data_IF_077088041268
#
_entry.id   IF_077088041268
#
_cell.length_a   1.000
_cell.length_b   1.000
_cell.length_c   1.000
_cell.angle_alpha   90.00
_cell.angle_beta   90.00
_cell.angle_gamma   90.00
#
_symmetry.space_group_name_H-M   'P 1'
#
loop_
_entity.id
_entity.type
_entity.pdbx_description
1 polymer ?
#
# COMPACT_ATOMS: atom_id res chain seq x y z
N UNK A 1 4.48 14.91 -24.79
CA UNK A 1 5.26 16.14 -24.52
C UNK A 1 6.48 15.91 -23.36
N UNK A 2 7.11 16.86 -23.61
CA UNK A 2 8.32 16.91 -23.05
C UNK A 2 8.32 17.25 -21.74
N UNK A 3 8.49 16.54 -20.47
CA UNK A 3 8.50 16.58 -19.31
C UNK A 3 9.68 17.87 -18.94
N UNK A 4 8.96 19.20 -18.33
CA UNK A 4 9.80 20.06 -18.14
C UNK A 4 10.35 19.78 -17.01
N UNK A 5 11.25 18.92 -16.98
CA UNK A 5 11.99 18.46 -15.55
C UNK A 5 12.66 20.21 -14.75
N UNK A 6 13.15 20.93 -15.55
CA UNK A 6 13.52 22.07 -14.73
C UNK A 6 12.52 22.91 -13.77
N UNK A 7 11.37 22.48 -14.45
CA UNK A 7 10.30 23.57 -13.67
C UNK A 7 10.35 22.61 -12.47
N UNK A 8 10.16 21.44 -12.46
CA UNK A 8 9.44 20.58 -11.02
C UNK A 8 10.59 20.33 -10.11
N UNK A 9 12.53 20.81 -10.63
CA UNK A 9 13.43 20.60 -9.92
C UNK A 9 13.95 21.66 -9.47
N UNK A 10 13.63 23.26 -9.95
CA UNK A 10 13.58 24.66 -9.90
C UNK A 10 14.19 24.24 -8.28
N UNK A 11 13.30 24.33 -7.54
CA UNK A 11 13.68 24.67 -6.00
C UNK A 11 14.43 24.25 -5.66
N UNK A 12 14.49 22.59 -5.84
CA UNK A 12 15.60 21.96 -5.79
C UNK A 12 17.32 22.46 -6.15
N UNK A 13 17.42 22.87 -7.39
CA UNK A 13 18.43 23.43 -8.28
C UNK A 13 18.60 24.56 -7.36
N UNK A 14 17.79 25.26 -6.74
CA UNK A 14 18.28 27.10 -6.41
C UNK A 14 18.91 26.86 -4.77
N UNK A 15 18.01 25.52 -4.61
CA UNK A 15 18.66 25.74 -3.13
C UNK A 15 19.40 24.56 -2.47
N UNK A 16 20.38 23.84 -3.77
CA UNK A 16 21.09 22.81 -3.61
C UNK A 16 22.02 22.62 -2.44
N UNK A 17 22.80 23.48 -2.01
CA UNK A 17 23.34 23.49 -0.97
C UNK A 17 23.00 23.47 0.57
N UNK A 18 21.54 24.27 0.66
CA UNK A 18 20.90 23.81 1.59
C UNK A 18 20.52 22.35 1.59
N UNK A 19 19.81 22.26 0.71
CA UNK A 19 19.28 20.64 1.03
C UNK A 19 20.68 19.52 0.95
N UNK A 20 21.40 19.85 0.32
CA UNK A 20 22.87 19.03 0.35
C UNK A 20 23.17 18.67 2.37
N UNK A 21 23.47 19.88 2.39
CA UNK A 21 23.86 20.36 4.07
C UNK A 21 22.24 19.34 5.15
N UNK A 22 20.90 19.67 4.75
CA UNK A 22 19.52 19.09 5.27
C UNK A 22 19.94 17.78 5.54
N UNK A 23 20.13 17.26 3.99
CA UNK A 23 20.37 15.60 3.92
C UNK A 23 21.43 15.31 4.78
N UNK A 24 22.69 15.86 4.25
CA UNK A 24 24.14 15.18 5.04
C UNK A 24 24.25 15.21 6.88
N UNK A 25 23.26 16.35 7.62
CA UNK A 25 22.59 16.58 8.74
C UNK A 25 21.81 15.31 8.81
N UNK A 26 20.82 14.98 8.61
CA UNK A 26 19.84 14.10 8.76
C UNK A 26 20.35 12.68 8.63
N UNK A 27 21.38 12.39 7.68
CA UNK A 27 21.82 11.27 7.64
C UNK A 27 23.03 10.93 8.91
N UNK A 28 23.45 11.91 9.62
CA UNK A 28 24.43 11.59 10.32
C UNK A 28 23.63 11.32 11.77
N UNK A 29 22.60 12.06 11.94
CA UNK A 29 21.79 12.16 13.25
C UNK A 29 20.59 10.91 13.07
N UNK A 30 20.79 10.80 12.09
CA UNK A 30 18.67 9.61 12.20
C UNK A 30 19.62 8.17 11.23
N UNK A 31 20.39 8.12 10.93
CA UNK A 31 20.72 6.86 10.13
C UNK A 31 22.06 5.94 10.42
N UNK A 32 23.33 6.86 10.41
CA UNK A 32 24.56 6.39 11.49
C UNK A 32 24.40 5.87 12.84
N UNK A 33 24.81 4.90 12.63
CA UNK A 33 25.14 4.00 14.34
C UNK A 33 26.48 3.99 14.25
N UNK A 34 26.84 3.55 15.31
CA UNK A 34 28.25 2.83 15.36
C UNK A 34 27.78 1.11 16.03
N UNK A 35 29.14 -0.22 15.27
CA UNK A 35 29.09 -0.98 15.08
C UNK A 35 30.52 -1.26 15.01
N UNK A 36 30.66 -2.06 16.25
CA UNK A 36 32.11 -2.71 16.93
C UNK A 36 31.86 -4.11 16.13
N UNK A 37 33.01 -4.72 14.60
CA UNK A 37 33.19 -6.24 14.72
C UNK A 37 34.55 -6.67 15.20
N UNK A 38 34.69 -7.66 15.85
CA UNK A 38 35.86 -8.32 16.14
C UNK A 38 36.13 -9.64 15.03
N UNK A 39 37.02 -9.51 14.66
CA UNK A 39 37.64 -10.73 13.84
C UNK A 39 38.24 -11.72 14.25
N UNK A 40 38.11 -12.87 14.59
CA UNK A 40 38.66 -14.40 15.22
C UNK A 40 39.50 -15.19 14.20
N UNK A 41 40.13 -16.30 14.51
CA UNK A 41 40.24 -17.00 13.48
C UNK A 41 40.19 -18.47 14.27
N UNK A 42 39.97 -19.38 13.45
CA UNK A 42 39.58 -20.84 13.80
C UNK A 42 39.85 -21.29 15.14
N UNK A 43 40.66 -20.66 16.22
CA UNK A 43 41.00 -20.93 17.38
C UNK A 43 40.59 -19.82 18.51
N UNK A 44 39.86 -18.48 17.91
CA UNK A 44 39.48 -18.35 18.72
C UNK A 44 40.57 -16.22 18.89
N UNK A 45 41.41 -16.71 18.55
CA UNK A 45 42.61 -15.28 18.36
C UNK A 45 41.89 -13.86 17.40
N UNK A 46 42.14 -12.97 18.15
CA UNK A 46 41.81 -11.78 17.53
C UNK A 46 42.95 -11.61 16.08
N UNK A 47 42.00 -11.87 15.03
CA UNK A 47 42.66 -11.00 13.86
C UNK A 47 43.18 -9.55 13.69
N UNK A 48 43.57 -8.96 13.17
CA UNK A 48 44.49 -7.83 12.56
C UNK A 48 44.75 -7.68 11.34
N UNK A 49 44.75 -6.40 11.09
CA UNK A 49 44.60 -6.07 9.05
C UNK A 49 44.18 -6.77 8.44
N UNK A 50 42.64 -7.03 8.92
CA UNK A 50 41.95 -7.45 7.62
C UNK A 50 41.09 -6.55 6.97
N UNK A 51 40.96 -7.09 5.67
CA UNK A 51 40.23 -6.17 4.56
C UNK A 51 38.71 -6.43 4.81
N UNK A 52 37.91 -5.24 5.11
CA UNK A 52 36.44 -5.35 5.26
C UNK A 52 35.78 -4.60 4.55
N UNK A 53 35.11 -5.44 3.47
CA UNK A 53 33.95 -5.03 1.94
C UNK A 53 32.45 -4.77 3.15
N UNK A 54 32.11 -3.80 2.76
CA UNK A 54 30.44 -3.69 3.71
C UNK A 54 29.53 -3.11 2.31
N UNK A 55 28.64 -4.44 2.41
CA UNK A 55 27.53 -4.42 1.59
C UNK A 55 25.90 -4.18 2.22
N UNK A 56 25.50 -2.98 2.17
CA UNK A 56 23.96 -3.18 2.42
C UNK A 56 22.67 -3.66 1.79
N UNK A 57 22.42 -4.56 2.26
CA UNK A 57 21.41 -5.32 1.30
C UNK A 57 19.61 -4.84 1.55
N UNK A 58 19.35 -4.24 2.96
CA UNK A 58 18.48 -4.25 3.19
C UNK A 58 18.40 -3.33 4.02
N UNK A 59 16.80 -2.30 4.46
CA UNK A 59 16.63 -1.28 5.42
C UNK A 59 15.20 -1.79 5.61
N UNK A 60 15.23 -1.16 6.56
CA UNK A 60 13.36 -0.81 7.72
C UNK A 60 12.94 0.17 7.38
N UNK A 61 13.16 1.14 6.36
CA UNK A 61 12.28 1.88 5.84
C UNK A 61 11.94 1.55 4.47
N UNK A 62 10.46 2.03 4.85
CA UNK A 62 9.42 1.57 3.98
C UNK A 62 9.17 2.83 2.44
N UNK A 63 9.80 2.52 1.49
CA UNK A 63 9.41 2.79 0.25
C UNK A 63 8.30 2.15 -0.82
N UNK A 64 7.72 2.90 -0.80
CA UNK A 64 6.18 2.03 -1.56
C UNK A 64 5.42 3.07 -2.87
N UNK A 65 5.03 2.52 -3.54
CA UNK A 65 4.13 2.68 -4.41
C UNK A 65 2.99 1.87 -4.63
N UNK A 66 2.10 3.12 -5.47
CA UNK A 66 0.44 2.39 -5.92
C UNK A 66 0.99 0.91 -6.75
N UNK A 67 0.52 -0.22 -7.13
CA UNK A 67 0.77 -1.54 -7.63
C UNK A 67 -0.11 -1.84 -8.90
N UNK A 68 -1.09 -0.60 -9.28
CA UNK A 68 -2.31 -0.41 -9.62
C UNK A 68 -2.16 -1.03 -10.90
N UNK A 69 -0.25 -1.03 -11.98
CA UNK A 69 -0.33 -1.12 -13.15
C UNK A 69 -0.04 -2.64 -13.36
N UNK A 70 0.01 -3.10 -12.27
CA UNK A 70 0.62 -4.77 -12.25
C UNK A 70 0.05 -5.86 -13.47
N UNK A 71 0.63 -6.09 -14.15
CA UNK A 71 0.01 -6.71 -15.92
C UNK A 71 -1.39 -6.11 -16.26
N UNK A 72 -1.39 -4.86 -16.25
CA UNK A 72 -2.03 -4.58 -16.82
C UNK A 72 -1.72 -3.13 -18.08
N UNK A 73 -0.14 -3.21 -18.34
CA UNK A 73 0.09 -2.58 -19.16
C UNK A 73 -0.31 -3.23 -21.35
N UNK A 74 0.35 -2.77 -21.93
CA UNK A 74 0.01 -3.63 -23.45
C UNK A 74 0.62 -4.14 -23.52
N UNK A 75 2.12 -4.71 -23.29
CA UNK A 75 3.00 -5.96 -23.73
C UNK A 75 2.92 -6.60 -22.83
N UNK A 76 3.24 -8.19 -22.67
CA UNK A 76 3.95 -9.15 -21.77
C UNK A 76 5.61 -8.02 -21.31
N UNK A 77 6.14 -7.69 -22.02
CA UNK A 77 7.44 -7.14 -22.07
C UNK A 77 7.70 -6.06 -21.42
N UNK A 78 6.84 -5.45 -21.72
CA UNK A 78 6.08 -3.71 -20.24
C UNK A 78 6.01 -4.14 -19.20
N UNK A 79 5.58 -5.58 -19.08
CA UNK A 79 4.74 -5.69 -17.93
C UNK A 79 5.46 -6.58 -16.99
N UNK A 80 7.13 -7.25 -17.33
CA UNK A 80 7.99 -7.93 -16.89
C UNK A 80 8.96 -6.42 -16.61
N UNK A 81 9.08 -5.51 -17.52
CA UNK A 81 9.49 -4.34 -17.04
C UNK A 81 9.23 -3.71 -16.12
N UNK A 82 7.85 -3.64 -15.95
CA UNK A 82 6.99 -2.72 -14.58
C UNK A 82 7.57 -3.71 -13.13
N UNK A 83 7.30 -5.15 -13.35
CA UNK A 83 7.68 -6.25 -12.38
C UNK A 83 8.98 -5.92 -11.41
N UNK A 84 9.79 -5.94 -12.74
CA UNK A 84 11.11 -6.04 -12.30
C UNK A 84 11.46 -4.36 -11.63
N UNK A 85 10.96 -3.11 -12.30
CA UNK A 85 11.32 -1.88 -12.02
C UNK A 85 10.67 -1.91 -10.40
N UNK A 86 9.80 -2.61 -10.18
CA UNK A 86 8.86 -2.06 -9.32
C UNK A 86 9.20 -2.44 -7.68
N UNK A 87 9.76 -4.40 -8.41
CA UNK A 87 10.68 -5.25 -7.53
C UNK A 87 12.08 -4.48 -7.00
N UNK A 88 12.57 -3.66 -7.87
CA UNK A 88 14.19 -3.14 -7.32
C UNK A 88 13.88 -2.02 -6.62
N UNK A 89 12.84 -1.09 -6.74
CA UNK A 89 12.85 0.05 -6.34
C UNK A 89 11.97 0.00 -5.02
N UNK A 90 11.22 -0.44 -4.83
CA UNK A 90 10.11 -0.60 -3.63
C UNK A 90 10.35 -1.64 -2.66
N UNK A 91 9.73 -1.80 -1.65
CA UNK A 91 10.14 -2.89 -0.71
C UNK A 91 8.45 -2.37 0.11
N UNK A 92 7.35 -1.92 -0.29
CA UNK A 92 6.33 -1.87 0.39
C UNK A 92 5.07 -1.28 -0.88
N UNK A 93 4.46 -2.13 -0.90
CA UNK A 93 2.99 -1.95 -2.51
C UNK A 93 1.79 -1.33 -1.94
N UNK A 94 1.07 -0.08 -2.35
CA UNK A 94 -0.40 0.12 -1.93
C UNK A 94 -1.18 -0.83 -2.90
N UNK A 95 -1.99 -1.53 -2.39
CA UNK A 95 -2.94 -2.46 -3.34
C UNK A 95 -4.32 -2.10 -3.33
N UNK A 96 -4.96 -2.18 -4.27
CA UNK A 96 -6.14 -1.60 -5.07
C UNK A 96 -7.39 -2.33 -4.39
N UNK A 97 -7.92 -2.05 -3.09
CA UNK A 97 -8.80 -2.88 -2.35
C UNK A 97 -9.87 -1.85 -2.62
N UNK A 98 -10.69 -1.20 -3.93
CA UNK A 98 -12.18 -0.50 -3.91
C UNK A 98 -13.18 -1.00 -4.04
N UNK A 99 -13.67 -0.62 -2.76
CA UNK A 99 -14.62 -1.89 -2.65
C UNK A 99 -15.90 -1.76 -4.07
N UNK A 100 -16.15 -0.87 -4.95
CA UNK A 100 -17.16 -1.23 -5.80
C UNK A 100 -16.04 -1.82 -7.23
N UNK A 101 -15.02 -1.92 -7.00
CA UNK A 101 -13.96 -2.39 -8.29
C UNK A 101 -13.63 -3.90 -7.87
N UNK A 102 -13.85 -4.34 -6.47
CA UNK A 102 -13.72 -5.51 -5.93
C UNK A 102 -15.15 -6.58 -6.00
N UNK A 103 -16.27 -5.43 -5.77
CA UNK A 103 -17.06 -6.52 -5.84
C UNK A 103 -18.49 -5.59 -6.94
N UNK A 104 -17.97 -5.21 -8.51
CA UNK A 104 -18.96 -4.62 -8.99
C UNK A 104 -20.34 -5.12 -8.96
N UNK A 105 -20.73 -6.23 -8.88
CA UNK A 105 -21.72 -7.15 -8.92
C UNK A 105 -21.81 -7.85 -7.22
N UNK A 106 -22.91 -7.54 -6.70
CA UNK A 106 -23.43 -8.45 -5.62
C UNK A 106 -22.73 -9.83 -5.54
N UNK A 107 -21.78 -10.64 -4.32
CA UNK A 107 -21.72 -12.04 -4.58
C UNK A 107 -21.04 -12.37 -5.29
N UNK A 108 -20.06 -11.50 -6.33
CA UNK A 108 -19.83 -11.84 -7.48
C UNK A 108 -17.78 -11.24 -7.25
N UNK A 109 -17.05 -11.24 -6.54
CA UNK A 109 -16.21 -10.37 -5.87
C UNK A 109 -14.93 -10.84 -7.01
N UNK A 110 -13.77 -9.81 -7.33
CA UNK A 110 -12.90 -9.99 -8.12
C UNK A 110 -11.50 -9.88 -7.62
N UNK A 111 -11.41 -11.25 -6.53
CA UNK A 111 -10.15 -11.15 -5.93
C UNK A 111 -9.25 -12.35 -6.33
N UNK A 112 -9.84 -13.30 -7.32
CA UNK A 112 -9.09 -14.53 -7.92
C UNK A 112 -8.26 -14.22 -9.26
N UNK A 113 -6.90 -14.37 -9.41
CA UNK A 113 -5.90 -14.02 -10.54
C UNK A 113 -6.91 -13.79 -12.33
N UNK A 114 -7.66 -14.80 -12.20
CA UNK A 114 -8.56 -15.09 -13.60
C UNK A 114 -9.63 -13.67 -13.70
N UNK A 115 -10.18 -13.50 -12.38
CA UNK A 115 -11.24 -12.43 -12.47
C UNK A 115 -10.87 -10.99 -13.37
N UNK A 116 -12.28 -11.15 -14.52
CA UNK A 116 -12.40 -9.78 -15.43
C UNK A 116 -11.57 -8.81 -15.09
N UNK A 117 -10.79 -8.51 -15.61
CA UNK A 117 -9.51 -7.10 -15.88
C UNK A 117 -10.58 -6.12 -15.95
N UNK A 118 -9.75 -4.96 -15.09
CA UNK A 118 -10.64 -3.87 -15.18
C UNK A 118 -9.34 -2.66 -14.70
N UNK A 119 -9.25 -1.64 -15.75
CA UNK A 119 -8.15 -0.75 -16.02
C UNK A 119 -7.19 -0.50 -14.82
N UNK A 120 -6.54 -0.78 -14.37
CA UNK A 120 -5.82 0.04 -12.96
C UNK A 120 -6.60 -1.04 -11.56
N UNK A 121 -6.43 -1.76 -11.41
CA UNK A 121 -7.61 -2.46 -10.68
C UNK A 121 -7.21 -3.98 -11.06
N UNK A 122 -5.88 -4.49 -10.75
CA UNK A 122 -5.40 -5.71 -10.99
C UNK A 122 -5.74 -6.71 -9.92
N UNK A 123 -6.46 -8.09 -10.13
CA UNK A 123 -7.00 -8.89 -9.04
C UNK A 123 -6.43 -8.48 -7.82
N UNK A 124 -6.24 -8.80 -6.38
CA UNK A 124 -5.74 -8.94 -5.10
C UNK A 124 -5.13 -9.50 -5.11
N UNK A 125 -5.91 -10.72 -5.62
CA UNK A 125 -4.57 -12.28 -5.07
C UNK A 125 -3.68 -11.82 -5.80
N UNK A 126 -3.05 -11.72 -7.20
CA UNK A 126 -1.94 -11.26 -8.00
C UNK A 126 -1.36 -10.38 -7.60
N UNK A 127 -1.89 -9.52 -6.85
CA UNK A 127 -1.36 -8.62 -6.23
C UNK A 127 -0.19 -8.70 -4.74
N UNK A 128 -1.29 -9.08 -3.94
CA UNK A 128 -0.43 -10.33 -2.83
C UNK A 128 0.37 -11.65 -3.10
N UNK A 129 0.01 -11.90 -3.88
CA UNK A 129 1.25 -13.22 -4.88
C UNK A 129 2.54 -13.02 -5.47
N UNK A 130 2.48 -11.73 -5.98
CA UNK A 130 3.71 -10.76 -6.60
C UNK A 130 4.31 -9.78 -4.99
N UNK A 131 3.63 -9.35 -4.42
CA UNK A 131 4.50 -9.05 -2.71
C UNK A 131 5.05 -9.66 -1.80
N UNK A 132 4.77 -11.16 -2.02
CA UNK A 132 5.21 -12.17 -1.60
C UNK A 132 6.12 -12.78 -2.19
N UNK A 133 6.35 -13.16 -2.91
CA UNK A 133 7.75 -13.78 -4.26
C UNK A 133 8.51 -12.80 -4.08
N UNK A 134 8.09 -11.67 -4.11
CA UNK A 134 9.13 -10.57 -3.88
C UNK A 134 10.19 -9.79 -2.68
N UNK A 135 9.56 -10.22 -1.52
CA UNK A 135 9.66 -9.66 -0.65
C UNK A 135 8.63 -8.24 -0.05
N UNK A 136 8.19 -7.48 -1.02
CA UNK A 136 7.33 -6.41 -0.84
C UNK A 136 6.49 -6.91 0.40
N UNK A 137 6.55 -5.76 1.40
CA UNK A 137 5.45 -5.35 2.28
C UNK A 137 4.23 -5.11 1.68
N UNK A 138 2.52 -5.51 1.48
CA UNK A 138 1.35 -5.06 1.37
C UNK A 138 0.83 -4.07 1.76
N UNK A 139 0.23 -2.91 1.68
CA UNK A 139 -0.66 -2.36 2.04
C UNK A 139 -1.79 -2.26 1.44
N UNK A 140 -3.11 -2.37 2.32
CA UNK A 140 -4.37 -2.50 1.97
C UNK A 140 -4.94 -0.74 1.26
N UNK A 141 -5.64 -0.64 0.60
CA UNK A 141 -6.38 0.50 0.18
C UNK A 141 -7.40 0.40 -0.45
N UNK A 142 -8.55 0.72 -0.17
CA UNK A 142 -8.79 0.90 1.50
C UNK A 142 -10.12 -0.10 1.92
N UNK A 143 -10.50 -0.53 3.07
CA UNK A 143 -11.57 -1.03 3.51
C UNK A 143 -12.61 -0.11 3.35
N UNK A 144 -12.59 1.37 3.30
CA UNK A 144 -13.91 2.21 3.28
C UNK A 144 -13.72 3.33 3.34
N UNK A 145 -14.05 3.41 1.07
CA UNK A 145 -14.00 4.75 0.98
C UNK A 145 -15.20 5.22 0.28
N UNK A 146 -16.21 5.99 0.81
CA UNK A 146 -17.58 5.89 0.22
C UNK A 146 -17.59 6.58 -1.28
N UNK A 147 -16.50 7.36 -1.96
CA UNK A 147 -16.62 7.63 -3.57
C UNK A 147 -16.68 5.75 -4.17
N UNK A 148 -15.84 4.72 -3.66
CA UNK A 148 -16.03 3.65 -4.50
C UNK A 148 -17.20 2.42 -3.15
N UNK A 149 -18.05 3.06 -2.86
CA UNK A 149 -18.62 2.22 -2.62
C UNK A 149 -19.83 1.33 -3.72
N UNK A 150 -19.75 0.19 -3.74
CA UNK A 150 -20.91 -0.62 -4.93
C UNK A 150 -22.15 0.38 -4.85
N UNK A 151 -23.10 0.39 -5.95
CA UNK A 151 -24.20 0.80 -6.54
C UNK A 151 -25.45 0.00 -5.69
N UNK A 152 -24.83 -1.74 -5.62
CA UNK A 152 -25.93 -2.40 -5.27
C UNK A 152 -26.06 -2.34 -3.52
N UNK A 153 -25.50 -1.76 -3.02
CA UNK A 153 -25.25 -1.42 -1.55
C UNK A 153 -26.69 -0.72 -1.03
N UNK A 154 -27.49 -1.05 -0.06
CA UNK A 154 -28.39 -0.25 0.37
C UNK A 154 -28.42 1.27 0.54
N UNK A 155 -28.99 2.45 0.50
CA UNK A 155 -28.22 3.38 0.89
C UNK A 155 -29.59 4.25 2.79
N UNK A 156 -29.62 2.69 3.04
CA UNK A 156 -30.43 2.84 4.74
C UNK A 156 -28.77 2.82 5.52
N UNK A 157 -29.05 3.51 6.39
CA UNK A 157 -27.94 3.09 7.66
C UNK A 157 -27.61 1.32 8.04
N UNK A 158 -29.05 0.98 8.16
CA UNK A 158 -28.73 -0.59 9.22
C UNK A 158 -28.38 -1.73 7.56
N UNK A 159 -28.74 -1.39 6.05
CA UNK A 159 -28.28 -1.97 5.10
C UNK A 159 -26.82 -1.85 4.80
N UNK A 160 -26.60 -0.60 4.35
CA UNK A 160 -25.01 -0.26 4.54
C UNK A 160 -24.02 -0.77 5.29
N UNK A 161 -24.31 -0.94 6.65
CA UNK A 161 -23.92 -1.30 7.91
C UNK A 161 -23.68 -2.54 7.86
N UNK A 162 -24.55 -3.37 7.39
CA UNK A 162 -24.83 -5.00 7.47
C UNK A 162 -23.56 -5.28 6.17
N UNK A 163 -23.55 -4.59 4.99
CA UNK A 163 -22.72 -5.17 3.76
C UNK A 163 -21.69 -4.53 4.04
N UNK A 164 -21.42 -3.39 4.85
CA UNK A 164 -19.93 -3.39 5.44
C UNK A 164 -19.08 -4.02 6.17
N UNK A 165 -19.94 -4.65 7.24
CA UNK A 165 -19.73 -5.45 7.88
C UNK A 165 -19.30 -7.08 7.25
N UNK A 166 -20.07 -7.26 6.17
CA UNK A 166 -19.79 -8.74 5.78
C UNK A 166 -18.86 -8.29 4.99
N UNK A 167 -18.31 -7.50 4.13
CA UNK A 167 -17.42 -7.01 2.75
C UNK A 167 -16.03 -6.75 4.23
N UNK A 168 -15.57 -6.39 5.18
CA UNK A 168 -14.35 -6.41 6.15
C UNK A 168 -14.35 -7.70 6.56
N UNK A 169 -14.90 -8.07 7.02
CA UNK A 169 -15.10 -10.07 7.57
C UNK A 169 -14.65 -11.23 6.04
N UNK A 170 -15.40 -10.67 5.18
CA UNK A 170 -14.40 -11.35 3.66
C UNK A 170 -13.33 -10.89 3.70
N UNK A 171 -12.92 -9.36 3.69
CA UNK A 171 -11.51 -9.42 3.09
C UNK A 171 -10.64 -9.59 4.58
N UNK A 172 -11.17 -9.63 5.70
CA UNK A 172 -10.14 -10.40 6.99
C UNK A 172 -10.05 -11.95 6.86
N UNK A 173 -11.18 -12.44 6.63
CA UNK A 173 -10.65 -13.54 6.28
C UNK A 173 -9.66 -14.08 5.57
N UNK A 174 -9.92 -14.07 4.20
CA UNK A 174 -8.47 -14.19 3.00
C UNK A 174 -7.31 -13.47 3.26
N UNK A 175 -6.93 -12.38 3.84
CA UNK A 175 -6.21 -11.75 4.17
C UNK A 175 -5.65 -11.00 4.86
N UNK A 176 -5.94 -11.47 6.07
CA UNK A 176 -5.14 -11.25 7.55
C UNK A 176 -4.20 -11.50 7.99
N UNK A 177 -3.77 -12.60 7.88
CA UNK A 177 -2.10 -13.34 7.53
C UNK A 177 -0.96 -13.06 6.35
N UNK A 178 -1.83 -12.13 5.41
CA UNK A 178 -0.85 -11.83 4.28
C UNK A 178 -0.87 -10.20 4.21
N UNK A 179 -1.64 -9.61 4.57
CA UNK A 179 -1.46 -8.00 4.48
C UNK A 179 -1.18 -7.48 5.68
N UNK A 180 -0.38 -6.94 6.26
CA UNK A 180 0.09 -6.40 7.94
C UNK A 180 -0.17 -4.92 7.99
N UNK A 181 -0.99 -4.24 6.86
CA UNK A 181 -0.87 -2.81 7.02
C UNK A 181 -2.62 -2.75 6.34
N UNK A 182 -3.29 -1.80 6.96
CA UNK A 182 -4.33 -1.56 6.10
C UNK A 182 -5.16 -0.43 6.25
N UNK A 183 -5.27 0.59 5.42
CA UNK A 183 -6.02 2.32 5.75
C UNK A 183 -7.61 1.32 6.10
N UNK A 184 -8.03 1.82 6.57
CA UNK A 184 -9.43 1.47 7.37
C UNK A 184 -10.61 2.41 6.53
N UNK A 185 -9.66 4.04 6.18
CA UNK A 185 -10.85 5.00 5.29
C UNK A 185 -9.67 5.75 4.36
N UNK A 186 -10.40 6.23 3.89
CA UNK A 186 -9.56 7.27 3.07
C UNK A 186 -10.40 8.63 2.85
N UNK A 187 -9.80 10.09 2.79
CA UNK A 187 -10.51 10.84 2.14
C UNK A 187 -11.64 11.22 3.33
N UNK A 188 -11.36 11.19 4.47
CA UNK A 188 -12.46 11.49 5.56
C UNK A 188 -12.79 12.81 5.90
N UNK A 189 -12.01 13.66 5.60
CA UNK A 189 -12.21 15.01 5.38
C UNK A 189 -13.35 15.86 4.35
N UNK A 190 -13.78 15.00 3.44
CA UNK A 190 -14.13 14.90 1.91
C UNK A 190 -15.76 14.62 1.98
N UNK A 191 -15.96 14.11 2.93
CA UNK A 191 -17.03 13.17 3.37
C UNK A 191 -18.39 14.21 2.80
N UNK A 192 -18.04 15.23 2.48
CA UNK A 192 -19.56 16.09 2.37
C UNK A 192 -19.46 15.71 0.63
N UNK A 193 -18.24 15.67 -0.20
CA UNK A 193 -18.10 15.41 -1.67
C UNK A 193 -18.30 13.85 -2.24
N UNK A 194 -18.10 12.78 -1.39
CA UNK A 194 -18.61 11.62 -1.68
C UNK A 194 -19.66 11.22 -2.35
N UNK A 195 -20.80 11.68 -1.87
CA UNK A 195 -21.86 11.74 -2.43
C UNK A 195 -22.13 12.63 -3.59
N UNK A 196 -21.49 12.94 -4.23
CA UNK A 196 -21.60 13.65 -5.60
C UNK A 196 -20.84 12.92 -6.70
N UNK A 197 -19.82 12.41 -5.81
CA UNK A 197 -19.15 11.37 -7.25
C UNK A 197 -19.55 10.14 -6.85
N UNK A 198 -20.11 9.67 -5.86
CA UNK A 198 -20.45 8.00 -6.03
C UNK A 198 -21.73 7.70 -7.05
N UNK A 199 -22.75 8.77 -7.10
CA UNK A 199 -24.19 8.71 -7.37
C UNK A 199 -25.12 8.09 -6.48
N UNK A 200 -24.33 7.75 -5.17
CA UNK A 200 -25.06 7.26 -3.78
C UNK A 200 -25.51 9.11 -3.21
N UNK A 201 -26.94 9.11 -3.53
CA UNK A 201 -27.45 10.67 -2.43
C UNK A 201 -27.51 9.73 -0.64
N UNK A 202 -26.33 9.53 -0.34
CA UNK A 202 -26.06 9.13 0.77
C UNK A 202 -25.92 10.76 1.63
N UNK A 203 -26.71 11.01 2.65
CA UNK A 203 -26.54 11.61 3.55
C UNK A 203 -25.48 11.77 4.56
N UNK A 204 -25.07 13.08 4.52
CA UNK A 204 -23.75 13.17 5.48
C UNK A 204 -23.82 12.03 6.63
N UNK A 205 -25.00 11.69 7.46
CA UNK A 205 -25.11 10.77 8.59
C UNK A 205 -24.99 9.34 8.25
N UNK A 206 -24.99 8.82 6.85
CA UNK A 206 -24.79 7.58 6.24
C UNK A 206 -22.95 7.52 6.12
N UNK A 207 -22.61 8.04 6.19
CA UNK A 207 -21.21 8.40 5.76
C UNK A 207 -20.07 8.25 7.12
N UNK A 208 -20.90 8.98 8.00
CA UNK A 208 -20.60 9.02 9.39
C UNK A 208 -20.68 7.39 10.11
N UNK A 209 -21.53 7.19 9.58
CA UNK A 209 -21.69 5.73 10.21
C UNK A 209 -20.91 4.76 9.25
N UNK A 210 -20.73 4.76 8.45
CA UNK A 210 -20.01 3.80 7.70
C UNK A 210 -18.76 4.15 8.24
N UNK A 211 -17.99 5.10 8.45
CA UNK A 211 -16.86 5.58 8.92
C UNK A 211 -16.80 4.94 10.57
N UNK A 212 -17.81 5.20 11.50
CA UNK A 212 -17.75 4.54 13.13
C UNK A 212 -17.63 2.79 12.67
N UNK A 213 -18.45 2.48 11.92
CA UNK A 213 -18.56 1.28 12.04
C UNK A 213 -17.02 0.48 10.91
N UNK A 214 -16.12 1.03 9.92
CA UNK A 214 -15.62 0.52 10.11
C UNK A 214 -14.15 0.84 10.97
N UNK A 215 -14.30 1.51 11.67
CA UNK A 215 -12.95 1.39 12.40
C UNK A 215 -13.66 0.68 14.12
N UNK A 216 -15.14 0.38 14.21
CA UNK A 216 -15.64 -0.62 15.15
C UNK A 216 -15.52 -2.34 14.98
N UNK A 217 -15.39 -2.59 13.12
CA UNK A 217 -15.36 -3.90 12.78
C UNK A 217 -13.75 -3.97 12.48
N UNK A 218 -12.98 -3.42 12.53
CA UNK A 218 -11.48 -3.34 12.61
C UNK A 218 -11.17 -4.41 13.80
N UNK A 219 -11.41 -3.89 14.99
CA UNK A 219 -11.12 -3.99 16.32
C UNK A 219 -11.85 -5.92 16.37
N UNK A 220 -12.58 -6.47 15.67
CA UNK A 220 -12.87 -7.71 15.56
C UNK A 220 -12.07 -8.92 14.60
N UNK A 221 -11.56 -7.92 13.64
CA UNK A 221 -11.23 -8.47 12.56
C UNK A 221 -9.40 -9.11 12.60
N UNK A 222 -8.66 -7.88 13.77
CA UNK A 222 -7.30 -7.92 13.59
C UNK A 222 -7.25 -9.54 14.99
N UNK A 223 -6.39 -10.08 14.13
CA UNK A 223 -5.78 -11.64 14.89
C UNK A 223 -5.13 -11.00 16.76
N UNK A 224 -5.68 -11.54 17.51
CA UNK A 224 -5.06 -11.41 18.88
C UNK A 224 -3.85 -11.35 18.56
N UNK A 225 -3.10 -10.40 18.63
CA UNK A 225 -1.42 -10.50 18.94
C UNK A 225 -1.25 -11.02 20.51
N UNK A 226 -1.14 -12.36 20.37
CA UNK A 226 -0.11 -13.15 21.72
C UNK A 226 1.06 -12.29 21.94
#
# INVERSE_FOLDING_TARGET
>A
MAHNSKYYLKYFDENQAFMDEQVQHGIEINRKGNASLQFIDEHGNPVTNVHVEIQQEGHDFRFGANIFMLDELETEEKNDQYKQAFANLFNQATLPFFWSDLEPIQGQPRYAKDSPKLYRRPSTDLCVEFCEEHGIEPKMHCLNYGMWTPLWVPQDVQGTKRCLEKHMAELGERYADHIPAIEVTNETLWVENWDATSGLNTSSSTNRIMWNGASSTQESISPATN
#
